data_IF_464672976376
#
_entry.id   IF_464672976376
#
_cell.length_a   1.000
_cell.length_b   1.000
_cell.length_c   1.000
_cell.angle_alpha   90.00
_cell.angle_beta   90.00
_cell.angle_gamma   90.00
#
_symmetry.space_group_name_H-M   'P 1'
#
loop_
_entity.id
_entity.type
_entity.pdbx_description
1 polymer ?
#
# COMPACT_ATOMS: atom_id res chain seq x y z
N UNK A 1 13.13 12.32 -15.12
CA UNK A 1 13.05 11.20 -15.26
C UNK A 1 11.72 10.27 -16.12
N UNK A 2 11.65 9.43 -16.79
CA UNK A 2 10.62 8.47 -17.38
C UNK A 2 10.46 7.42 -15.99
N UNK A 3 9.01 7.25 -15.50
CA UNK A 3 8.24 6.36 -14.52
C UNK A 3 7.39 5.71 -15.07
N UNK A 4 7.22 4.58 -14.64
CA UNK A 4 6.03 3.59 -15.27
C UNK A 4 5.59 3.26 -13.52
N UNK A 5 4.51 3.84 -13.78
CA UNK A 5 3.55 2.98 -12.89
C UNK A 5 2.52 2.28 -12.56
N UNK A 6 2.95 1.12 -11.81
CA UNK A 6 2.14 -0.70 -12.67
C UNK A 6 1.10 -0.07 -11.10
N UNK A 7 -0.35 -0.21 -11.23
CA UNK A 7 -1.59 -0.45 -10.54
C UNK A 7 -1.73 1.25 -10.76
N UNK A 8 -1.42 1.80 -11.42
CA UNK A 8 -1.56 3.32 -11.50
C UNK A 8 -3.44 4.33 -11.25
N UNK A 9 -4.47 2.85 -11.49
CA UNK A 9 -5.59 3.59 -10.66
C UNK A 9 -5.71 3.47 -9.35
N UNK A 10 -5.03 2.43 -8.47
CA UNK A 10 -5.25 2.48 -6.96
C UNK A 10 -5.10 2.89 -6.08
N UNK A 11 -5.34 3.25 -4.91
CA UNK A 11 -4.98 4.31 -3.84
C UNK A 11 -3.86 4.40 -3.58
N UNK A 12 -2.68 3.71 -4.10
CA UNK A 12 -1.27 4.60 -4.33
C UNK A 12 -1.16 5.17 -5.62
N UNK A 13 -1.59 3.87 -5.91
CA UNK A 13 -0.94 4.34 -7.52
C UNK A 13 -1.26 5.75 -8.16
N UNK A 14 -2.53 6.41 -8.00
CA UNK A 14 -2.73 7.34 -8.52
C UNK A 14 -2.44 8.29 -8.14
N UNK A 15 -2.36 9.02 -6.89
CA UNK A 15 -1.42 9.57 -6.19
C UNK A 15 -0.12 9.71 -6.43
N UNK A 16 0.66 8.55 -6.42
CA UNK A 16 2.11 8.51 -6.83
C UNK A 16 2.07 9.01 -8.47
N UNK A 17 1.24 8.76 -9.21
CA UNK A 17 1.41 9.66 -10.66
C UNK A 17 0.95 11.07 -10.32
N UNK A 18 0.06 11.63 -10.07
CA UNK A 18 0.11 12.87 -9.46
C UNK A 18 1.18 13.65 -9.24
N UNK A 19 1.94 13.25 -8.12
CA UNK A 19 2.95 13.54 -7.13
C UNK A 19 4.43 13.60 -8.18
N UNK A 20 4.70 12.44 -8.92
CA UNK A 20 5.60 12.25 -9.75
C UNK A 20 5.20 13.32 -10.97
N UNK A 21 4.29 13.46 -11.63
CA UNK A 21 4.09 14.47 -12.84
C UNK A 21 4.32 15.74 -12.77
N UNK A 22 3.43 15.53 -11.42
CA UNK A 22 3.61 17.50 -10.68
C UNK A 22 4.88 17.88 -10.47
N UNK A 23 6.18 16.71 -10.34
CA UNK A 23 7.67 17.53 -10.27
C UNK A 23 8.28 17.51 -11.29
N UNK A 24 7.78 17.41 -12.12
CA UNK A 24 8.20 17.13 -13.71
C UNK A 24 8.31 15.82 -14.61
N UNK A 25 8.03 14.84 -13.95
CA UNK A 25 8.58 13.23 -14.47
C UNK A 25 7.68 12.95 -15.61
N UNK A 26 7.89 12.33 -16.55
CA UNK A 26 7.47 11.89 -17.63
C UNK A 26 6.75 10.37 -16.93
N UNK A 27 5.29 10.28 -16.82
CA UNK A 27 4.29 9.09 -16.03
C UNK A 27 3.91 8.82 -16.64
N UNK A 28 4.14 7.44 -16.93
CA UNK A 28 2.79 6.58 -17.48
C UNK A 28 2.62 5.48 -16.68
N UNK A 29 1.03 4.95 -16.65
CA UNK A 29 0.34 4.40 -15.47
C UNK A 29 -0.13 3.41 -16.40
N UNK A 30 -0.44 1.81 -15.64
CA UNK A 30 -1.25 0.74 -16.44
C UNK A 30 -1.75 0.04 -15.02
N UNK A 31 -2.74 -0.26 -15.75
CA UNK A 31 -3.85 -0.73 -14.76
C UNK A 31 -4.54 -1.50 -15.25
N UNK A 32 -5.38 -2.70 -15.19
CA UNK A 32 -6.50 -3.26 -15.48
C UNK A 32 -8.07 -3.18 -14.63
N UNK A 33 -7.68 -2.28 -13.89
CA UNK A 33 -8.82 -2.25 -13.06
C UNK A 33 -9.89 -3.35 -12.13
N UNK A 34 -8.97 -4.21 -12.08
CA UNK A 34 -9.07 -5.28 -11.38
C UNK A 34 -9.66 -4.62 -9.32
N UNK A 35 -9.14 -3.84 -9.20
CA UNK A 35 -9.70 -3.36 -7.82
C UNK A 35 -10.95 -3.21 -7.85
N UNK A 36 -11.40 -2.29 -8.99
CA UNK A 36 -13.02 -2.28 -9.35
C UNK A 36 -13.63 -2.83 -9.30
N UNK A 37 -13.49 -3.53 -9.92
CA UNK A 37 -14.28 -5.46 -10.46
C UNK A 37 -14.32 -5.95 -9.51
N UNK A 38 -13.23 -6.19 -8.58
CA UNK A 38 -13.37 -6.87 -7.13
C UNK A 38 -14.01 -6.10 -6.49
N UNK A 39 -14.14 -4.78 -6.16
CA UNK A 39 -14.97 -3.86 -5.38
C UNK A 39 -16.97 -4.16 -5.74
N UNK A 40 -16.52 -4.36 -6.94
CA UNK A 40 -18.17 -4.70 -7.69
C UNK A 40 -18.80 -6.20 -7.38
N UNK A 41 -17.97 -6.85 -7.48
CA UNK A 41 -18.36 -8.73 -7.28
C UNK A 41 -18.19 -8.72 -5.90
N UNK A 42 -17.81 -7.74 -4.70
CA UNK A 42 -17.72 -8.35 -3.67
C UNK A 42 -18.84 -7.38 -2.81
N UNK A 43 -19.37 -6.66 -3.56
CA UNK A 43 -20.62 -5.32 -3.31
C UNK A 43 -19.18 -4.61 -2.13
N UNK A 44 -18.68 -3.98 -2.00
CA UNK A 44 -17.55 -3.02 -1.27
C UNK A 44 -16.92 -1.87 -2.46
N UNK A 45 -17.57 -1.51 -2.65
CA UNK A 45 -17.19 0.05 -3.89
C UNK A 45 -16.30 1.52 -2.58
N UNK A 46 -15.97 1.43 -3.48
CA UNK A 46 -15.33 2.94 -2.66
C UNK A 46 -16.20 3.51 -2.69
N UNK A 47 -15.73 4.47 -1.12
CA UNK A 47 -16.72 5.39 -0.21
C UNK A 47 -16.98 6.40 -1.31
N UNK A 48 -15.67 7.26 -1.95
CA UNK A 48 -15.69 8.44 -3.09
C UNK A 48 -15.87 7.71 -4.40
N UNK A 49 -16.82 8.24 -5.24
CA UNK A 49 -16.82 8.08 -6.21
C UNK A 49 -15.88 8.31 -7.40
N UNK A 50 -15.45 7.72 -8.07
CA UNK A 50 -14.34 7.90 -8.86
C UNK A 50 -14.51 7.57 -10.22
N UNK A 51 -13.69 9.11 -11.27
CA UNK A 51 -13.67 8.75 -12.66
C UNK A 51 -12.78 7.79 -12.83
N UNK A 52 -13.12 7.09 -14.09
CA UNK A 52 -12.03 6.10 -14.91
C UNK A 52 -10.75 6.46 -15.01
N UNK A 53 -10.16 5.88 -15.35
CA UNK A 53 -8.13 6.49 -15.50
C UNK A 53 -8.07 7.40 -16.46
N UNK A 54 -8.49 7.20 -18.11
CA UNK A 54 -8.80 8.44 -18.58
C UNK A 54 -9.46 9.74 -18.44
N UNK A 55 -10.48 9.67 -17.90
CA UNK A 55 -10.90 10.52 -17.13
C UNK A 55 -10.00 11.62 -15.91
N UNK A 56 -9.58 10.71 -15.45
CA UNK A 56 -8.43 11.19 -14.48
C UNK A 56 -7.59 11.85 -15.00
N UNK A 57 -6.92 10.77 -15.87
CA UNK A 57 -5.53 11.77 -16.44
C UNK A 57 -6.09 12.90 -17.53
N UNK A 58 -7.36 13.31 -18.13
CA UNK A 58 -7.71 13.73 -19.05
C UNK A 58 -8.23 15.26 -17.52
N UNK A 59 -8.77 15.24 -16.85
CA UNK A 59 -8.55 16.30 -15.66
C UNK A 59 -7.51 17.03 -14.98
N UNK A 60 -6.54 16.06 -14.57
CA UNK A 60 -4.85 16.09 -14.46
C UNK A 60 -4.66 17.09 -15.71
N UNK A 61 -4.31 16.99 -16.73
CA UNK A 61 -3.94 18.08 -17.88
C UNK A 61 -5.38 19.40 -18.10
N UNK A 62 -6.35 19.32 -17.62
CA UNK A 62 -7.16 20.56 -17.49
C UNK A 62 -6.79 21.38 -16.39
N UNK A 63 -6.01 20.89 -15.24
CA UNK A 63 -5.92 21.57 -14.14
C UNK A 63 -4.97 22.33 -13.99
N UNK A 64 -3.75 21.22 -14.51
CA UNK A 64 -2.02 21.58 -14.58
C UNK A 64 -1.40 21.46 -15.62
N UNK A 65 -2.07 21.51 -16.99
CA UNK A 65 -1.59 21.06 -18.19
C UNK A 65 -0.57 19.90 -18.53
N UNK A 66 -0.11 19.15 -17.61
CA UNK A 66 0.81 18.15 -17.56
C UNK A 66 0.50 17.08 -17.35
N UNK A 67 0.59 16.20 -18.48
CA UNK A 67 -0.28 15.07 -18.82
C UNK A 67 0.35 13.66 -18.15
N UNK A 68 -0.27 12.50 -17.69
CA UNK A 68 -0.17 11.43 -17.39
C UNK A 68 -0.45 10.42 -18.61
N UNK A 69 0.14 9.25 -19.30
CA UNK A 69 0.31 8.48 -20.59
C UNK A 69 -0.57 7.59 -19.17
N UNK A 70 -1.66 6.94 -20.16
CA UNK A 70 -2.93 5.97 -19.57
C UNK A 70 -2.65 4.13 -20.61
N UNK A 71 -2.35 3.92 -20.22
CA UNK A 71 -2.40 2.21 -20.38
C UNK A 71 -3.39 1.65 -20.00
N UNK A 72 -4.40 0.33 -20.39
CA UNK A 72 -5.14 -0.28 -20.02
C UNK A 72 -4.72 -1.58 -20.40
N UNK A 73 -4.48 -2.55 -19.47
CA UNK A 73 -4.11 -3.58 -19.54
C UNK A 73 -3.67 -4.45 -18.13
N UNK A 74 -3.89 -6.31 -18.34
CA UNK A 74 -3.40 -6.61 -17.63
C UNK A 74 -1.56 -6.97 -17.42
N UNK A 75 -0.95 -7.21 -16.56
CA UNK A 75 0.83 -7.41 -16.31
C UNK A 75 1.38 -8.46 -16.81
N UNK A 76 -0.03 -9.06 -15.71
CA UNK A 76 0.16 -10.67 -16.04
C UNK A 76 0.17 -11.05 -17.61
N UNK A 77 -0.31 -10.80 -18.13
CA UNK A 77 -0.22 -10.42 -19.62
C UNK A 77 1.33 -10.08 -20.67
N UNK A 78 2.29 -11.07 -20.51
CA UNK A 78 3.49 -10.91 -20.50
C UNK A 78 3.67 -9.59 -21.65
N UNK A 79 3.24 -9.77 -23.35
CA UNK A 79 3.08 -9.18 -24.42
C UNK A 79 2.48 -7.37 -24.02
N UNK A 80 1.89 -7.13 -23.23
CA UNK A 80 1.08 -5.71 -22.32
C UNK A 80 2.20 -5.22 -21.92
N UNK A 81 2.72 -6.08 -20.80
CA UNK A 81 3.68 -5.54 -19.35
C UNK A 81 5.22 -5.08 -20.78
N UNK A 82 5.40 -5.73 -22.09
CA UNK A 82 6.31 -6.00 -22.65
C UNK A 82 6.37 -4.48 -23.41
N UNK A 83 5.39 -4.15 -24.18
CA UNK A 83 4.10 -2.85 -24.62
C UNK A 83 4.48 -1.49 -24.02
N UNK A 84 3.98 -1.73 -22.91
CA UNK A 84 4.31 -0.79 -21.72
C UNK A 84 5.92 -0.26 -21.80
N UNK A 85 7.13 -1.40 -21.11
CA UNK A 85 8.25 -1.15 -20.90
C UNK A 85 8.71 -0.34 -22.64
N UNK A 86 8.71 -0.58 -23.75
CA UNK A 86 8.76 -0.63 -25.03
C UNK A 86 8.63 1.26 -25.00
N UNK A 87 7.13 1.15 -25.01
CA UNK A 87 6.73 2.96 -24.92
C UNK A 87 7.16 3.72 -24.20
N UNK A 88 7.13 3.12 -22.68
CA UNK A 88 7.51 4.55 -21.68
C UNK A 88 8.50 4.55 -21.65
N UNK A 89 9.60 3.20 -22.07
CA UNK A 89 11.46 3.40 -21.61
C UNK A 89 11.75 3.84 -20.00
N UNK A 90 11.27 3.31 -19.40
CA UNK A 90 11.16 4.12 -17.80
C UNK A 90 12.74 3.94 -17.09
N UNK A 91 13.20 4.92 -16.54
CA UNK A 91 13.97 4.86 -15.74
C UNK A 91 13.96 3.82 -14.40
N UNK A 92 12.95 4.31 -13.91
CA UNK A 92 11.77 3.63 -12.64
C UNK A 92 11.26 2.86 -12.72
N UNK A 93 10.55 2.00 -12.42
CA UNK A 93 9.55 1.28 -12.35
C UNK A 93 9.02 1.33 -11.37
N UNK A 94 7.36 1.76 -10.68
CA UNK A 94 6.81 1.61 -9.62
C UNK A 94 5.81 0.34 -9.61
N UNK A 95 6.04 -0.68 -8.58
CA UNK A 95 5.17 -1.85 -8.93
C UNK A 95 3.90 -1.78 -7.88
N UNK A 96 3.34 -1.29 -8.01
CA UNK A 96 1.34 -1.35 -7.32
C UNK A 96 0.66 -2.49 -7.62
N UNK A 97 0.61 -3.29 -8.74
CA UNK A 97 -0.27 -3.73 -9.67
C UNK A 97 -0.23 -5.18 -9.10
N UNK A 98 -0.64 -5.32 -7.70
CA UNK A 98 -0.71 -6.59 -6.81
C UNK A 98 -1.95 -6.83 -6.49
N UNK A 99 -2.79 -7.47 -5.75
CA UNK A 99 -3.90 -8.10 -4.93
C UNK A 99 -3.48 -7.94 -3.75
N UNK A 100 -3.94 -6.88 -2.76
CA UNK A 100 -3.40 -6.01 -1.73
C UNK A 100 -3.95 -6.64 -0.62
N UNK A 101 -4.96 -7.19 -0.49
CA UNK A 101 -5.67 -7.44 0.67
C UNK A 101 -5.70 -8.82 1.15
N UNK A 102 -5.01 -8.91 2.28
CA UNK A 102 -4.87 -9.93 3.49
C UNK A 102 -6.80 -10.67 3.75
N UNK A 103 -7.57 -9.87 3.49
CA UNK A 103 -8.85 -10.54 4.25
C UNK A 103 -9.66 -11.31 2.51
N UNK A 104 -9.13 -10.94 1.02
CA UNK A 104 -9.66 -11.01 0.25
C UNK A 104 -8.63 -12.23 -0.59
N UNK A 105 -7.20 -12.05 0.08
CA UNK A 105 -6.21 -13.62 -0.24
C UNK A 105 -7.28 -15.04 0.79
N UNK A 106 -8.07 -14.65 1.71
CA UNK A 106 -8.59 -15.72 2.69
C UNK A 106 -10.08 -16.47 2.37
N UNK A 107 -10.56 -15.71 1.35
CA UNK A 107 -12.22 -15.52 1.04
C UNK A 107 -12.52 -16.94 1.14
N UNK A 108 -11.60 -17.40 0.04
CA UNK A 108 -11.85 -18.56 -0.78
C UNK A 108 -10.68 -19.71 -1.51
N UNK A 109 -10.76 -20.66 -1.75
CA UNK A 109 -10.00 -21.31 -2.88
C UNK A 109 -9.83 -20.20 -3.59
N UNK A 110 -10.39 -19.73 -4.48
CA UNK A 110 -10.21 -19.02 -6.22
C UNK A 110 -10.14 -17.54 -5.71
N UNK A 111 -10.06 -16.93 -4.72
CA UNK A 111 -9.29 -15.74 -4.30
C UNK A 111 -8.05 -15.77 -4.10
N UNK A 112 -7.78 -16.71 -3.34
CA UNK A 112 -6.13 -17.39 -2.64
C UNK A 112 -5.50 -18.24 -4.03
N UNK A 113 -6.11 -18.61 -4.89
CA UNK A 113 -5.24 -18.82 -6.44
C UNK A 113 -5.05 -17.88 -7.24
N UNK A 114 -6.16 -16.63 -7.21
CA UNK A 114 -5.93 -15.23 -7.67
C UNK A 114 -4.87 -14.95 -7.29
N UNK A 115 -4.56 -14.70 -6.16
CA UNK A 115 -3.67 -13.88 -5.30
C UNK A 115 -1.83 -14.23 -5.62
N UNK A 116 -2.22 -15.42 -5.51
CA UNK A 116 -0.85 -16.49 -5.75
C UNK A 116 -0.67 -16.04 -7.56
N UNK A 117 -1.27 -16.27 -8.45
CA UNK A 117 -1.02 -16.22 -10.56
C UNK A 117 -0.87 -14.55 -10.20
N UNK A 118 -1.77 -13.39 -9.95
CA UNK A 118 -1.49 -12.59 -9.84
C UNK A 118 -0.33 -11.77 -9.62
N UNK A 119 0.09 -11.94 -8.27
CA UNK A 119 1.37 -11.34 -7.83
C UNK A 119 2.45 -11.75 -7.93
N UNK A 120 2.79 -13.29 -7.97
CA UNK A 120 3.73 -13.48 -8.41
C UNK A 120 4.27 -13.40 -9.99
N UNK A 121 3.34 -13.98 -10.76
CA UNK A 121 3.28 -13.73 -12.09
C UNK A 121 3.57 -12.06 -12.73
N UNK A 122 3.33 -11.32 -12.01
CA UNK A 122 3.33 -9.98 -12.27
C UNK A 122 4.77 -9.49 -12.15
N UNK A 123 5.30 -10.16 -10.77
CA UNK A 123 6.68 -9.82 -10.39
C UNK A 123 7.63 -10.43 -11.30
N UNK A 124 7.36 -11.56 -11.90
CA UNK A 124 8.04 -12.73 -12.65
C UNK A 124 7.90 -11.49 -13.77
N UNK A 125 7.34 -11.08 -14.38
CA UNK A 125 7.01 -10.86 -15.56
C UNK A 125 7.70 -9.69 -15.27
N UNK A 126 7.77 -8.17 -14.24
CA UNK A 126 8.81 -7.23 -14.33
C UNK A 126 9.76 -7.42 -14.19
N UNK A 127 10.40 -8.53 -13.67
CA UNK A 127 11.91 -9.30 -13.63
C UNK A 127 12.42 -9.20 -15.23
N UNK A 128 11.82 -9.99 -15.71
CA UNK A 128 11.92 -10.61 -16.99
C UNK A 128 12.07 -9.11 -18.47
N UNK A 129 11.10 -8.36 -18.34
CA UNK A 129 10.77 -7.32 -18.72
C UNK A 129 11.55 -6.37 -18.77
N UNK A 130 12.07 -6.20 -17.51
CA UNK A 130 13.22 -5.31 -17.16
C UNK A 130 14.41 -5.90 -18.12
N UNK A 131 14.94 -7.03 -17.51
CA UNK A 131 16.05 -7.95 -18.27
C UNK A 131 16.45 -7.24 -19.52
N UNK A 132 14.60 -7.61 -20.39
CA UNK A 132 14.92 -7.70 -21.79
C UNK A 132 14.42 -6.34 -22.73
N UNK A 133 14.24 -5.71 -22.10
CA UNK A 133 13.73 -4.02 -22.33
C UNK A 133 14.70 -3.09 -22.22
N UNK A 134 14.29 -3.22 -20.36
CA UNK A 134 15.42 -1.81 -20.42
C UNK A 134 16.08 -2.25 -18.76
N UNK A 135 17.39 -2.79 -18.61
CA UNK A 135 17.86 -3.18 -18.18
C UNK A 135 18.57 -2.63 -16.95
N UNK A 136 18.57 -1.43 -17.67
CA UNK A 136 19.13 0.07 -16.81
C UNK A 136 17.85 0.43 -15.32
N UNK A 137 16.95 0.02 -15.76
CA UNK A 137 15.52 0.39 -14.77
C UNK A 137 16.16 -0.11 -13.47
N UNK A 138 15.50 1.18 -12.55
CA UNK A 138 15.47 0.79 -11.26
C UNK A 138 13.47 -0.13 -10.92
N UNK A 139 13.51 -1.24 -9.91
CA UNK A 139 11.87 -1.24 -9.82
C UNK A 139 12.34 -0.73 -8.24
N UNK A 140 11.55 -0.41 -7.97
CA UNK A 140 10.81 -0.04 -6.71
C UNK A 140 9.81 -0.56 -6.08
N UNK A 141 9.61 -1.44 -5.60
CA UNK A 141 8.21 -2.25 -5.16
C UNK A 141 8.09 -1.96 -3.88
N UNK A 142 6.39 -2.40 -4.33
CA UNK A 142 5.63 -2.53 -2.98
C UNK A 142 5.76 -3.71 -2.01
N UNK A 143 6.36 -3.65 -0.76
CA UNK A 143 6.64 -5.05 0.07
C UNK A 143 5.69 -4.99 0.92
N UNK A 144 5.67 -5.32 2.20
CA UNK A 144 4.56 -4.97 3.03
C UNK A 144 5.72 -5.41 4.66
N UNK A 145 5.19 -4.33 5.47
CA UNK A 145 5.85 -4.75 7.00
C UNK A 145 5.52 -6.21 7.62
N UNK A 146 4.23 -6.74 6.92
CA UNK A 146 3.34 -8.10 7.68
C UNK A 146 3.99 -9.08 6.71
N UNK A 147 5.35 -9.15 6.13
CA UNK A 147 6.41 -9.86 6.01
C UNK A 147 7.18 -10.19 7.24
N UNK A 148 7.19 -9.28 8.36
CA UNK A 148 8.11 -10.23 8.87
C UNK A 148 7.03 -10.31 10.35
N UNK A 149 6.08 -10.30 10.05
CA UNK A 149 4.86 -11.12 11.35
C UNK A 149 5.13 -10.23 12.71
N UNK A 150 4.72 -10.81 14.17
CA UNK A 150 5.67 -10.17 15.03
C UNK A 150 6.26 -11.02 15.57
N UNK A 151 7.44 -11.13 15.44
CA UNK A 151 8.97 -11.77 16.44
C UNK A 151 8.99 -11.29 17.90
N UNK A 152 9.73 -11.69 18.64
CA UNK A 152 10.08 -11.25 19.97
C UNK A 152 11.52 -10.92 20.14
N UNK A 153 11.54 -9.99 18.74
CA UNK A 153 13.21 -9.88 18.27
C UNK A 153 13.02 -7.93 17.92
N UNK A 154 13.65 -6.94 17.81
CA UNK A 154 13.40 -5.78 16.61
C UNK A 154 13.36 -6.54 15.42
N UNK A 155 12.94 -5.63 14.65
CA UNK A 155 12.54 -6.07 13.53
C UNK A 155 13.52 -4.86 12.10
N UNK A 156 14.22 -5.88 12.15
CA UNK A 156 15.25 -4.38 11.09
C UNK A 156 14.60 -4.26 9.55
N UNK A 157 15.39 -3.76 9.27
CA UNK A 157 15.06 -2.93 7.62
C UNK A 157 15.50 -4.12 6.64
N UNK A 158 14.99 -5.33 6.61
CA UNK A 158 14.96 -6.15 5.57
C UNK A 158 15.91 -7.26 5.56
N UNK A 159 17.17 -6.93 6.38
CA UNK A 159 18.32 -7.38 6.90
C UNK A 159 18.76 -8.05 8.57
N UNK A 160 19.57 -9.18 8.35
CA UNK A 160 19.88 -9.63 9.96
C UNK A 160 21.13 -9.90 9.99
N UNK A 161 22.09 -9.32 10.67
CA UNK A 161 23.54 -9.96 10.74
C UNK A 161 23.32 -11.13 12.22
N UNK A 162 23.93 -11.88 11.68
CA UNK A 162 23.68 -12.92 12.74
C UNK A 162 25.14 -13.55 13.00
N UNK A 163 25.86 -13.50 14.52
CA UNK A 163 26.71 -14.55 14.69
C UNK A 163 26.34 -15.95 15.17
N UNK A 164 26.43 -16.35 14.44
CA UNK A 164 26.34 -17.98 15.08
C UNK A 164 27.41 -18.85 15.38
N UNK A 165 27.94 -19.77 16.19
CA UNK A 165 28.35 -20.85 16.57
C UNK A 165 30.16 -20.21 15.65
N UNK A 166 30.44 -19.09 16.15
CA UNK A 166 31.75 -18.33 16.05
C UNK A 166 31.47 -18.13 14.82
N UNK A 167 31.10 -18.07 13.64
CA UNK A 167 31.06 -17.24 12.61
C UNK A 167 29.52 -16.12 12.01
N UNK A 168 30.11 -15.18 11.48
CA UNK A 168 28.93 -14.23 11.14
C UNK A 168 28.90 -14.15 9.75
N UNK A 169 27.53 -13.66 9.55
CA UNK A 169 27.12 -13.85 8.14
C UNK A 169 25.73 -12.90 8.43
N UNK A 170 25.69 -12.21 7.03
CA UNK A 170 24.38 -11.58 6.86
C UNK A 170 22.48 -12.18 6.23
N UNK A 171 21.85 -12.33 6.83
CA UNK A 171 20.77 -13.01 6.13
C UNK A 171 19.38 -11.89 5.85
N UNK A 172 18.37 -12.51 4.68
CA UNK A 172 17.49 -11.83 4.87
C UNK A 172 16.80 -11.98 5.96
N UNK A 173 15.71 -10.86 6.40
CA UNK A 173 15.17 -10.71 8.28
C UNK A 173 13.98 -12.54 7.86
N UNK A 174 14.08 -13.10 8.67
CA UNK A 174 12.79 -14.00 9.02
C UNK A 174 11.78 -13.51 9.28
N UNK A 175 11.00 -14.00 7.96
CA UNK A 175 9.93 -13.84 7.75
C UNK A 175 8.71 -14.44 8.16
N UNK A 176 7.50 -14.26 8.52
CA UNK A 176 6.62 -14.56 9.34
C UNK A 176 5.26 -14.36 9.05
N UNK A 177 4.54 -13.99 7.39
CA UNK A 177 3.76 -13.40 7.30
C UNK A 177 2.40 -14.22 7.75
N UNK A 178 1.50 -13.98 7.84
CA UNK A 178 0.02 -14.29 8.45
C UNK A 178 -0.91 -14.33 7.60
N UNK A 179 -1.11 -13.97 6.57
CA UNK A 179 -1.69 -14.29 5.54
C UNK A 179 -1.16 -14.93 4.04
N UNK A 180 -2.00 -15.00 3.44
CA UNK A 180 -1.45 -15.66 1.87
C UNK A 180 -0.82 -14.32 1.39
N UNK A 181 -1.82 -13.18 1.18
CA UNK A 181 -1.24 -11.84 0.63
C UNK A 181 0.04 -12.17 1.45
N UNK A 182 0.29 -11.34 2.59
CA UNK A 182 1.79 -11.27 2.80
C UNK A 182 2.52 -12.30 2.63
N UNK A 183 2.01 -13.53 2.26
CA UNK A 183 3.08 -14.41 2.05
C UNK A 183 3.41 -14.54 0.64
N UNK A 184 2.38 -14.00 -0.74
CA UNK A 184 2.93 -13.59 -1.50
C UNK A 184 4.27 -12.55 -1.65
N UNK A 185 4.13 -12.13 -0.43
CA UNK A 185 5.03 -10.28 -0.84
C UNK A 185 6.22 -11.23 -0.24
N UNK A 186 6.51 -11.95 0.82
CA UNK A 186 7.98 -12.71 1.06
C UNK A 186 8.48 -13.12 -0.19
N UNK A 187 7.21 -14.16 -1.49
CA UNK A 187 7.88 -14.13 -2.22
C UNK A 187 8.14 -13.57 -3.71
N UNK A 188 7.87 -12.61 -3.63
CA UNK A 188 8.15 -11.60 -4.46
C UNK A 188 9.74 -11.28 -3.66
N UNK A 189 10.30 -10.87 -2.69
CA UNK A 189 11.19 -10.39 -1.74
C UNK A 189 12.36 -11.30 -2.18
N UNK A 190 11.69 -12.49 -2.18
CA UNK A 190 12.65 -13.60 -2.22
C UNK A 190 13.24 -14.34 -4.21
N UNK A 191 12.39 -13.78 -4.95
CA UNK A 191 12.07 -13.87 -6.17
C UNK A 191 13.14 -12.96 -6.85
N UNK A 192 12.94 -11.45 -6.54
CA UNK A 192 13.73 -10.58 -6.78
C UNK A 192 15.28 -10.47 -5.94
N UNK A 193 15.21 -10.97 -4.86
CA UNK A 193 16.56 -11.15 -4.10
C UNK A 193 17.17 -11.85 -5.28
N UNK A 194 16.96 -12.96 -6.00
CA UNK A 194 17.14 -13.87 -6.75
C UNK A 194 18.14 -13.49 -7.76
N UNK A 195 17.33 -12.72 -8.97
CA UNK A 195 17.65 -12.22 -10.02
C UNK A 195 18.30 -10.80 -9.59
N UNK A 196 18.40 -10.03 -8.63
CA UNK A 196 19.52 -9.04 -7.97
C UNK A 196 20.67 -9.51 -7.95
N UNK A 197 20.67 -10.87 -6.99
CA UNK A 197 22.03 -11.24 -7.62
C UNK A 197 22.43 -12.09 -8.66
N UNK A 198 21.76 -12.70 -9.55
CA UNK A 198 21.93 -13.52 -10.68
C UNK A 198 21.96 -12.94 -11.90
N UNK A 199 21.10 -11.50 -11.77
CA UNK A 199 21.09 -10.79 -13.07
C UNK A 199 21.59 -9.05 -12.94
N UNK A 200 21.66 -8.78 -11.53
CA UNK A 200 22.56 -7.54 -11.44
C UNK A 200 21.64 -6.52 -11.42
N UNK A 201 19.87 -7.60 -11.15
CA UNK A 201 19.24 -5.67 -11.00
C UNK A 201 19.25 -4.93 -9.90
N UNK A 202 18.59 -3.89 -9.84
CA UNK A 202 18.48 -3.11 -8.95
C UNK A 202 17.21 -2.70 -8.31
N UNK A 203 17.02 -3.18 -6.91
CA UNK A 203 15.81 -3.29 -6.68
C UNK A 203 15.93 -2.54 -5.31
N UNK A 204 14.62 -1.49 -4.77
CA UNK A 204 14.25 -1.10 -3.68
C UNK A 204 12.93 -1.60 -3.47
N UNK A 205 12.88 -2.14 -2.28
CA UNK A 205 11.28 -2.88 -2.02
C UNK A 205 11.03 -1.97 -0.23
N UNK A 206 9.78 -1.82 -0.72
CA UNK A 206 9.18 -0.76 0.36
C UNK A 206 8.58 -1.44 1.41
N UNK A 207 8.60 -2.19 2.43
CA UNK A 207 7.83 -3.02 3.40
C UNK A 207 7.02 -1.61 4.02
N UNK A 208 5.79 -1.60 3.52
CA UNK A 208 5.01 -0.52 3.66
C UNK A 208 3.88 -0.91 5.36
N UNK A 209 3.55 0.11 6.18
CA UNK A 209 2.58 -0.52 7.03
C UNK A 209 1.66 0.24 6.63
N UNK A 210 0.14 -0.15 7.10
CA UNK A 210 -1.05 0.34 6.78
C UNK A 210 -1.03 1.68 6.77
N UNK A 211 -1.41 2.31 5.19
CA UNK A 211 -1.64 3.43 4.86
C UNK A 211 -2.95 4.12 5.45
N UNK A 212 -2.84 5.61 6.06
CA UNK A 212 -3.71 6.44 6.06
C UNK A 212 -4.01 7.96 5.49
N UNK A 213 -5.12 8.19 5.94
CA UNK A 213 -4.94 9.71 4.83
C UNK A 213 -6.32 9.57 3.44
N UNK A 214 -6.44 10.63 2.91
CA UNK A 214 -6.97 10.39 1.44
C UNK A 214 -6.55 11.93 0.61
N UNK A 215 -6.49 12.68 1.24
CA UNK A 215 -6.29 14.18 0.82
C UNK A 215 -4.29 14.37 0.47
N UNK A 216 -4.46 14.50 -0.55
CA UNK A 216 -2.65 15.14 -1.00
C UNK A 216 -2.87 16.67 -1.58
N UNK A 217 -1.97 17.70 -1.73
CA UNK A 217 -1.88 18.72 -1.98
C UNK A 217 -2.46 18.69 -4.28
N UNK A 218 -2.20 17.36 -4.82
CA UNK A 218 -2.44 16.97 -6.19
C UNK A 218 -3.83 16.62 -6.08
N UNK A 219 -4.48 15.81 -5.16
CA UNK A 219 -6.00 15.01 -5.21
C UNK A 219 -6.86 16.29 -4.87
N UNK A 220 -6.39 17.51 -4.24
CA UNK A 220 -6.99 18.31 -3.24
C UNK A 220 -7.25 19.45 -4.54
N UNK A 221 -6.70 19.60 -5.81
CA UNK A 221 -6.83 20.44 -6.71
C UNK A 221 -8.53 19.96 -7.72
N UNK A 222 -9.13 19.12 -7.52
CA UNK A 222 -10.18 18.76 -7.93
C UNK A 222 -11.22 17.69 -7.51
N UNK A 223 -12.09 17.64 -7.50
CA UNK A 223 -13.10 16.18 -7.05
C UNK A 223 -12.84 14.68 -7.41
N UNK A 224 -12.55 15.04 -8.71
CA UNK A 224 -12.36 13.92 -9.95
C UNK A 224 -11.02 13.55 -9.65
N UNK A 225 -9.68 13.95 -9.27
CA UNK A 225 -8.89 13.59 -8.91
C UNK A 225 -8.67 12.81 -7.36
N UNK A 226 -9.62 12.79 -6.69
CA UNK A 226 -9.56 12.31 -5.46
C UNK A 226 -9.21 10.77 -5.42
N UNK A 227 -8.33 9.66 -4.93
CA UNK A 227 -8.39 8.42 -4.47
C UNK A 227 -9.04 7.89 -4.02
N UNK A 228 -9.34 6.17 -4.44
CA UNK A 228 -10.10 5.25 -3.86
C UNK A 228 -10.25 5.49 -2.27
N UNK A 229 -10.93 5.60 -1.26
CA UNK A 229 -11.63 5.33 -0.05
C UNK A 229 -12.45 4.18 -0.40
N UNK A 230 -11.20 2.82 1.10
CA UNK A 230 -12.21 1.88 1.50
C UNK A 230 -12.19 1.77 3.01
N UNK A 231 -14.04 1.32 3.30
CA UNK A 231 -13.91 1.29 5.01
C UNK A 231 -14.92 0.04 5.08
N UNK A 232 -14.68 -0.84 4.20
CA UNK A 232 -15.42 -2.47 4.34
C UNK A 232 -14.30 -3.36 4.92
N UNK A 233 -14.92 -4.42 4.94
CA UNK A 233 -13.44 -5.42 6.09
C UNK A 233 -12.39 -5.86 5.09
N UNK A 234 -13.17 -6.41 3.41
CA UNK A 234 -12.27 -6.29 2.93
C UNK A 234 -11.27 -6.09 2.54
N UNK A 235 -10.96 -4.83 1.95
CA UNK A 235 -10.06 -3.93 1.74
C UNK A 235 -9.72 -2.57 2.65
N UNK A 236 -10.69 -1.85 3.49
CA UNK A 236 -10.67 -0.81 4.07
C UNK A 236 -9.10 -1.05 5.24
N UNK A 237 -8.97 -0.14 5.36
CA UNK A 237 -7.51 -0.32 6.88
C UNK A 237 -8.21 0.28 7.94
N UNK A 238 -7.49 -0.30 9.01
CA UNK A 238 -8.18 -0.18 9.96
C UNK A 238 -8.52 1.73 10.82
N UNK A 239 -7.47 2.06 10.61
CA UNK A 239 -7.56 4.16 10.53
C UNK A 239 -9.16 4.48 10.05
N UNK A 240 -8.70 4.09 8.48
CA UNK A 240 -9.88 4.40 7.27
C UNK A 240 -11.22 3.85 7.94
N UNK A 241 -11.33 2.66 8.00
CA UNK A 241 -12.87 1.94 8.89
C UNK A 241 -13.11 2.45 9.82
N UNK A 242 -12.22 2.94 10.73
CA UNK A 242 -12.94 3.78 12.30
C UNK A 242 -13.29 4.84 12.29
N UNK A 243 -13.03 6.00 10.57
CA UNK A 243 -13.39 6.91 10.86
C UNK A 243 -15.18 7.04 10.24
N UNK A 244 -15.20 5.97 9.68
CA UNK A 244 -16.60 6.17 8.64
C UNK A 244 -17.40 5.34 9.92
N UNK A 245 -16.86 4.23 10.95
CA UNK A 245 -17.85 3.89 11.56
C UNK A 245 -18.18 4.80 13.08
N UNK A 246 -17.26 5.38 13.06
CA UNK A 246 -17.74 6.97 13.70
C UNK A 246 -18.54 7.70 13.33
N UNK A 247 -18.51 7.83 11.73
CA UNK A 247 -19.75 8.92 10.71
C UNK A 247 -21.25 8.29 11.09
N UNK A 248 -21.43 6.96 10.91
CA UNK A 248 -22.48 6.27 10.90
C UNK A 248 -23.37 5.89 12.14
N UNK A 249 -22.15 6.12 13.29
CA UNK A 249 -22.69 5.57 14.74
C UNK A 249 -22.33 4.46 14.57
N UNK A 250 -21.81 3.55 13.86
CA UNK A 250 -21.44 2.02 14.40
C UNK A 250 -20.20 2.50 15.11
N UNK A 251 -19.90 1.34 16.05
CA UNK A 251 -19.18 1.26 17.07
C UNK A 251 -17.70 0.68 16.18
N UNK A 252 -16.23 1.28 17.11
CA UNK A 252 -15.43 0.99 16.34
C UNK A 252 -15.01 -0.37 16.52
N UNK A 253 -14.92 -1.37 15.04
CA UNK A 253 -14.81 -2.57 15.51
C UNK A 253 -13.32 -2.93 15.83
N UNK A 254 -12.90 -3.21 17.14
CA UNK A 254 -11.80 -3.44 17.79
C UNK A 254 -11.26 -5.23 17.33
N UNK A 255 -10.78 -5.72 16.58
CA UNK A 255 -10.77 -7.25 16.93
C UNK A 255 -10.26 -8.11 17.91
N UNK A 256 -10.53 -8.88 18.68
CA UNK A 256 -10.62 -9.30 19.66
C UNK A 256 -9.64 -8.36 21.04
N UNK A 257 -8.43 -8.56 21.53
CA UNK A 257 -7.81 -7.16 22.78
C UNK A 257 -7.78 -5.94 22.40
N UNK A 258 -7.35 -6.25 20.72
CA UNK A 258 -6.46 -4.87 20.25
C UNK A 258 -5.95 -4.06 20.98
N UNK A 259 -4.83 -5.04 21.01
CA UNK A 259 -3.18 -5.20 21.38
C UNK A 259 -2.30 -4.99 20.50
N UNK A 260 -2.81 -5.69 19.15
CA UNK A 260 -1.97 -5.98 18.05
C UNK A 260 -1.54 -4.33 17.64
N UNK A 261 0.23 -4.31 17.41
CA UNK A 261 0.66 -3.15 16.95
C UNK A 261 1.45 -3.14 15.22
N UNK A 262 1.39 -2.17 14.26
CA UNK A 262 1.60 -2.07 13.53
C UNK A 262 2.39 -0.92 13.35
N UNK A 263 3.33 -0.83 12.66
CA UNK A 263 3.76 0.81 12.13
C UNK A 263 2.81 1.28 10.63
N UNK A 264 2.46 2.81 11.10
CA UNK A 264 1.42 3.14 10.06
C UNK A 264 2.49 4.47 9.51
N UNK A 265 1.71 4.79 8.58
CA UNK A 265 2.10 5.85 7.59
C UNK A 265 0.83 6.63 6.57
N UNK A 266 1.03 8.33 6.38
CA UNK A 266 0.52 8.88 5.84
C UNK A 266 0.44 8.70 4.23
N UNK A 267 -0.77 9.03 3.59
CA UNK A 267 0.05 8.57 2.66
C UNK A 267 0.76 9.76 1.58
N UNK A 268 0.88 11.17 2.40
CA UNK A 268 1.42 12.23 1.85
C UNK A 268 3.12 11.44 1.82
N UNK A 269 3.22 10.46 3.29
CA UNK A 269 4.61 9.78 3.32
C UNK A 269 4.96 8.92 2.54
N UNK A 270 3.60 7.84 1.72
CA UNK A 270 3.70 6.91 1.64
C UNK A 270 4.71 8.15 -0.24
N UNK A 271 3.91 8.80 -0.70
CA UNK A 271 4.54 9.35 -1.54
C UNK A 271 5.98 9.93 -1.60
N UNK A 272 6.16 10.36 -0.67
CA UNK A 272 7.60 10.94 -0.81
C UNK A 272 8.53 9.68 -0.26
N UNK A 273 8.61 8.97 0.71
CA UNK A 273 8.95 7.70 0.17
C UNK A 273 9.24 6.82 -0.91
N UNK A 274 8.40 6.95 -1.89
CA UNK A 274 8.73 6.52 -3.52
C UNK A 274 8.77 7.32 -3.70
N UNK A 275 9.13 8.70 -4.08
CA UNK A 275 9.75 9.37 -5.04
C UNK A 275 11.35 9.50 -4.36
N UNK A 276 11.81 9.37 -3.00
CA UNK A 276 13.04 9.68 -2.76
C UNK A 276 13.89 8.49 -3.01
N UNK A 277 13.36 6.66 -2.89
CA UNK A 277 13.50 5.87 -3.57
C UNK A 277 13.51 5.81 -5.05
N UNK A 278 12.87 6.61 -5.93
CA UNK A 278 13.10 6.55 -7.15
C UNK A 278 14.14 7.85 -7.21
N UNK A 279 14.49 8.47 -6.80
CA UNK A 279 15.33 9.73 -7.03
C UNK A 279 16.42 9.28 -6.41
N UNK A 280 16.89 8.63 -5.85
CA UNK A 280 17.61 7.36 -5.23
C UNK A 280 17.71 6.27 -5.07
N UNK A 281 18.36 5.51 -6.59
CA UNK A 281 18.20 4.35 -6.88
C UNK A 281 19.06 3.60 -6.45
N UNK A 282 18.28 2.33 -5.89
CA UNK A 282 19.71 1.20 -5.77
C UNK A 282 20.88 0.58 -6.48
N UNK A 283 21.90 0.39 -6.42
CA UNK A 283 22.62 -0.16 -7.30
C UNK A 283 22.72 -0.71 -7.98
N UNK A 284 23.10 -1.79 -8.29
CA UNK A 284 23.40 -2.40 -9.52
C UNK A 284 23.75 -3.84 -8.77
N UNK A 285 22.71 -4.72 -8.92
CA UNK A 285 22.92 -6.08 -8.00
C UNK A 285 22.39 -5.58 -6.45
N UNK A 286 21.78 -4.45 -6.28
CA UNK A 286 21.80 -4.74 -4.65
C UNK A 286 19.59 -4.42 -4.71
N UNK A 287 19.52 -4.85 -3.44
CA UNK A 287 18.26 -5.12 -3.00
C UNK A 287 18.36 -4.35 -1.98
N UNK A 288 17.84 -2.91 -1.89
CA UNK A 288 17.82 -2.16 -0.68
C UNK A 288 16.31 -2.46 -0.04
N UNK A 289 16.21 -2.37 1.15
CA UNK A 289 14.95 -3.18 1.74
C UNK A 289 14.57 -1.41 2.64
N UNK A 290 13.61 -1.13 2.91
CA UNK A 290 13.02 -0.01 3.52
C UNK A 290 12.30 -0.06 4.62
N UNK A 291 11.85 -0.11 5.86
CA UNK A 291 10.64 -0.15 6.45
C UNK A 291 9.74 1.48 6.26
N UNK A 292 8.91 1.52 5.48
CA UNK A 292 8.30 2.19 5.33
C UNK A 292 6.93 3.08 6.03
N UNK A 293 7.73 3.14 6.94
CA UNK A 293 6.59 3.07 8.26
C UNK A 293 6.71 4.55 9.52
N UNK A 294 6.21 5.19 10.09
CA UNK A 294 6.35 6.78 10.30
C UNK A 294 6.17 6.27 11.80
N UNK A 295 5.17 6.05 12.04
CA UNK A 295 4.78 5.66 13.93
C UNK A 295 4.08 4.36 13.89
N UNK A 296 4.36 3.66 15.22
CA UNK A 296 3.73 2.34 15.87
C UNK A 296 2.50 2.93 17.04
N UNK A 297 1.40 2.15 15.90
CA UNK A 297 0.15 2.49 17.24
C UNK A 297 -0.41 0.76 17.30
N UNK A 298 -0.92 0.50 18.29
CA UNK A 298 -1.98 -0.47 18.50
C UNK A 298 -3.09 0.14 18.27
N UNK A 299 -4.42 -0.82 17.82
CA UNK A 299 -5.80 -1.17 17.42
C UNK A 299 -6.46 -0.05 18.45
N UNK A 300 -6.19 -0.55 19.78
CA UNK A 300 -6.74 0.47 20.88
C UNK A 300 -6.07 2.05 20.85
N UNK A 301 -4.90 2.24 20.83
CA UNK A 301 -4.62 3.81 20.66
C UNK A 301 -5.13 4.05 19.50
N UNK A 302 -5.38 3.29 18.56
CA UNK A 302 -5.94 4.45 17.18
C UNK A 302 -7.77 4.36 17.53
N UNK A 303 -8.39 3.25 17.98
CA UNK A 303 -9.63 3.68 18.85
C UNK A 303 -9.99 4.44 19.80
N UNK A 304 -9.16 5.03 20.11
CA UNK A 304 -9.02 5.74 21.61
C UNK A 304 -8.52 7.28 20.90
N UNK A 305 -8.03 7.53 19.53
CA UNK A 305 -7.62 9.14 19.14
C UNK A 305 -8.88 8.91 18.41
N UNK A 306 -9.43 7.78 17.30
CA UNK A 306 -10.71 8.03 16.81
C UNK A 306 -12.01 8.54 17.51
N UNK A 307 -12.34 7.95 18.52
CA UNK A 307 -12.67 8.11 19.70
C UNK A 307 -12.62 9.89 20.04
N UNK A 308 -12.09 10.00 20.58
CA UNK A 308 -11.55 11.75 21.25
C UNK A 308 -12.17 12.51 19.83
N UNK A 309 -11.39 12.28 19.29
CA UNK A 309 -11.77 13.49 17.91
C UNK A 309 -12.79 13.41 17.17
N UNK A 310 -13.91 12.31 17.27
CA UNK A 310 -15.13 11.81 16.92
C UNK A 310 -16.21 12.44 17.67
N UNK A 311 -15.85 12.22 18.68
CA UNK A 311 -17.09 13.10 19.98
C UNK A 311 -16.84 14.16 20.19
N UNK A 312 -15.27 15.11 19.95
CA UNK A 312 -15.01 16.41 19.82
C UNK A 312 -16.17 17.12 18.88
N UNK A 313 -16.21 16.52 17.51
CA UNK A 313 -16.87 16.97 16.80
C UNK A 313 -18.33 16.25 16.20
N UNK A 314 -18.89 15.38 17.66
CA UNK A 314 -20.34 15.55 17.82
C UNK A 314 -21.12 14.39 17.60
N UNK A 315 -19.82 13.43 17.64
CA UNK A 315 -20.54 12.17 16.65
C UNK A 315 -20.25 11.16 18.15
N UNK A 316 -21.30 10.25 18.35
CA UNK A 316 -21.74 9.06 19.04
C UNK A 316 -20.34 7.96 18.50
N UNK A 317 -19.38 8.37 19.47
CA UNK A 317 -18.35 7.28 18.69
C UNK A 317 -17.99 5.85 20.36
N UNK A 318 -18.84 4.40 19.99
CA UNK A 318 -18.35 3.64 21.01
C UNK A 318 -17.51 2.61 20.49
N UNK A 319 -16.38 2.18 21.35
CA UNK A 319 -15.61 1.49 20.79
C UNK A 319 -16.25 -0.01 21.37
N UNK A 320 -16.40 -1.20 20.22
CA UNK A 320 -17.08 -2.48 20.70
C UNK A 320 -15.77 -3.94 20.45
N UNK A 321 -15.28 -4.75 21.20
CA UNK A 321 -14.74 -5.69 20.85
C UNK A 321 -15.04 -6.71 20.72
N UNK A 322 -15.03 -7.20 19.25
CA UNK A 322 -15.26 -8.55 18.39
C UNK A 322 -14.15 -9.28 18.59
N UNK A 323 -14.95 -10.68 18.50
CA UNK A 323 -14.39 -12.00 17.99
C UNK A 323 -13.31 -12.18 17.13
N UNK A 324 -12.26 -12.12 16.66
CA UNK A 324 -11.11 -11.48 16.30
C UNK A 324 -11.19 -12.86 14.57
N UNK A 325 -11.79 -12.37 14.01
CA UNK A 325 -11.99 -13.21 12.73
C UNK A 325 -10.13 -13.51 11.94
N UNK A 326 -9.35 -13.25 12.24
CA UNK A 326 -8.45 -13.40 11.89
C UNK A 326 -7.39 -14.35 13.17
N UNK A 327 -6.24 -15.23 12.70
CA UNK A 327 -5.02 -15.77 13.49
C UNK A 327 -3.91 -14.83 13.37
N UNK A 328 -4.13 -14.13 14.66
CA UNK A 328 -3.06 -13.42 14.97
C UNK A 328 -2.54 -13.39 16.38
N UNK A 329 -1.59 -12.73 16.63
CA UNK A 329 -1.49 -12.41 17.89
C UNK A 329 -1.69 -10.79 18.71
N UNK A 330 -2.69 -11.28 19.42
CA UNK A 330 -3.64 -10.07 20.04
C UNK A 330 -2.75 -8.99 21.30
N UNK A 331 -1.67 -9.41 21.22
CA UNK A 331 -0.65 -8.76 22.70
C UNK A 331 0.69 -9.20 22.23
N UNK A 332 1.91 -8.84 21.55
CA UNK A 332 3.06 -8.82 21.60
C UNK A 332 4.24 -7.35 21.22
N UNK A 333 5.24 -8.23 21.45
CA UNK A 333 6.31 -6.90 21.54
C UNK A 333 6.56 -6.52 19.68
N UNK A 334 6.95 -5.28 19.77
CA UNK A 334 6.83 -5.13 17.97
C UNK A 334 7.43 -3.25 18.35
N UNK A 335 8.91 -3.85 17.80
CA UNK A 335 9.65 -2.59 17.66
C UNK A 335 10.61 -2.65 16.15
N UNK A 336 10.00 -1.88 15.24
CA UNK A 336 10.76 -2.09 14.07
C UNK A 336 11.56 -0.70 13.67
N UNK A 337 12.86 -1.06 13.38
CA UNK A 337 13.26 0.36 12.71
C UNK A 337 13.34 0.45 11.63
N UNK A 338 13.28 2.06 11.41
CA UNK A 338 12.69 2.22 10.28
C UNK A 338 13.41 4.07 10.41
N UNK A 339 14.82 3.86 10.12
CA UNK A 339 15.12 5.13 9.67
C UNK A 339 15.87 5.14 8.41
N UNK A 340 16.34 4.54 7.60
CA UNK A 340 16.72 4.39 6.25
C UNK A 340 15.87 5.35 5.52
N UNK A 341 14.52 5.67 5.62
CA UNK A 341 13.45 6.68 4.63
C UNK A 341 14.27 7.78 5.46
N UNK A 342 14.18 8.07 6.47
CA UNK A 342 14.40 9.65 7.17
C UNK A 342 15.80 9.82 7.03
N UNK A 343 17.01 8.83 6.64
CA UNK A 343 18.24 9.54 6.25
C UNK A 343 18.31 9.98 4.62
N UNK A 344 17.37 9.29 4.10
CA UNK A 344 17.48 9.67 2.79
C UNK A 344 16.39 10.83 2.20
N UNK A 345 16.36 11.64 3.55
CA UNK A 345 15.45 12.82 3.40
C UNK A 345 13.78 12.90 3.83
N UNK A 346 13.24 12.30 4.38
CA UNK A 346 12.01 11.62 4.54
C UNK A 346 11.48 13.04 5.55
N UNK A 347 10.26 13.87 5.35
CA UNK A 347 10.02 14.04 6.45
C UNK A 347 8.43 13.91 6.67
N UNK A 348 8.62 12.83 7.69
CA UNK A 348 7.04 12.78 8.03
C UNK A 348 5.92 13.94 8.74
N UNK A 349 4.71 13.27 8.17
CA UNK A 349 3.30 13.63 8.35
C UNK A 349 2.78 12.63 9.45
N UNK A 350 3.51 13.17 10.53
CA UNK A 350 2.73 12.44 12.36
C UNK A 350 0.99 12.41 11.98
N UNK A 351 0.99 11.61 12.91
CA UNK A 351 -0.72 11.39 12.74
C UNK A 351 -1.16 12.17 14.12
N UNK A 352 -2.11 13.10 13.65
CA UNK A 352 -2.79 14.51 14.92
C UNK A 352 -4.01 14.51 14.60
N UNK A 353 -4.67 15.14 15.58
CA UNK A 353 -6.02 15.24 15.65
C UNK A 353 -6.69 16.21 14.35
N UNK A 354 -5.99 16.99 13.92
CA UNK A 354 -5.71 18.00 12.78
C UNK A 354 -6.12 17.28 11.28
N UNK A 355 -4.90 15.94 11.00
CA UNK A 355 -5.38 15.15 10.16
C UNK A 355 -6.73 13.83 10.49
N UNK A 356 -6.89 13.64 11.93
CA UNK A 356 -8.20 13.08 11.84
C UNK A 356 -9.28 13.72 11.69
N UNK A 357 -9.59 15.21 11.85
CA UNK A 357 -10.52 16.10 12.04
C UNK A 357 -10.84 16.47 10.17
N UNK A 358 -9.54 16.66 9.74
CA UNK A 358 -9.24 16.92 8.21
C UNK A 358 -10.56 16.21 7.26
N UNK A 359 -9.86 14.57 7.75
CA UNK A 359 -10.68 13.52 7.64
C UNK A 359 -11.99 13.48 7.62
N UNK A 360 -12.39 13.11 8.90
CA UNK A 360 -13.47 13.35 9.15
C UNK A 360 -14.61 14.34 8.59
N UNK A 361 -14.32 15.57 8.55
CA UNK A 361 -14.80 16.48 7.81
C UNK A 361 -14.74 16.24 5.84
N UNK A 362 -14.21 15.67 5.24
CA UNK A 362 -13.84 15.27 4.15
C UNK A 362 -15.13 14.23 3.78
N UNK A 363 -14.35 12.88 4.72
CA UNK A 363 -15.70 12.06 4.04
C UNK A 363 -16.88 12.12 4.77
N UNK A 364 -17.19 13.13 5.70
CA UNK A 364 -18.84 13.46 6.20
C UNK A 364 -19.77 13.86 4.66
N UNK A 365 -19.30 14.34 3.38
CA UNK A 365 -19.45 14.66 2.74
C UNK A 365 -20.06 13.12 1.87
N UNK A 366 -19.69 12.13 1.79
CA UNK A 366 -20.05 11.18 1.16
C UNK A 366 -20.62 9.77 2.37
N UNK A 367 -20.98 10.61 3.41
CA UNK A 367 -22.16 9.55 4.45
C UNK A 367 -23.11 9.17 3.25
N UNK A 368 -23.44 9.75 2.99
CA UNK A 368 -25.10 8.60 2.33
C UNK A 368 -24.89 7.84 1.01
N UNK A 369 -23.77 7.51 1.03
CA UNK A 369 -22.91 6.78 0.51
C UNK A 369 -22.36 5.25 1.34
N UNK A 370 -22.49 5.46 2.58
CA UNK A 370 -21.89 4.50 3.21
C UNK A 370 -23.06 3.12 3.66
N UNK A 371 -22.64 2.06 3.30
CA UNK A 371 -23.41 0.57 2.51
C UNK A 371 -22.50 -0.23 4.50
N UNK A 372 -23.65 0.31 5.47
CA UNK A 372 -23.65 -0.64 6.72
C UNK A 372 -22.97 -1.98 6.53
N UNK A 373 -23.46 -2.67 5.55
CA UNK A 373 -23.36 -4.36 5.51
C UNK A 373 -22.05 -4.50 4.93
N UNK A 374 -21.22 -3.30 4.46
CA UNK A 374 -19.97 -3.59 4.12
C UNK A 374 -19.26 -3.63 5.44
N UNK A 375 -18.79 -2.92 6.46
CA UNK A 375 -18.39 -2.72 7.60
C UNK A 375 -17.55 -3.83 7.92
N UNK A 376 -18.40 -5.24 8.59
CA UNK A 376 -17.95 -6.48 8.82
C UNK A 376 -18.93 -7.42 8.57
N UNK A 377 -18.23 -8.25 8.20
CA UNK A 377 -18.91 -9.55 7.23
C UNK A 377 -18.38 -10.66 8.21
N UNK A 378 -17.40 -10.97 8.29
CA UNK A 378 -17.02 -11.83 9.28
C UNK A 378 -16.01 -12.50 8.93
N UNK A 379 -15.21 -12.32 7.71
CA UNK A 379 -14.16 -12.75 6.76
C UNK A 379 -13.24 -13.77 8.09
N UNK A 380 -13.51 -15.19 8.36
CA UNK A 380 -12.84 -15.84 9.02
C UNK A 380 -11.65 -16.76 8.68
N UNK A 381 -10.74 -16.60 8.99
CA UNK A 381 -9.13 -17.29 8.48
C UNK A 381 -9.08 -18.26 9.27
#
# INVERSE_FOLDING_TARGET
MNVLILGGDGYLGWPTAMYFSQRGHTVTVVDNYFRRHASIELDCESLIPTANLFQRAKRWREVTGKEIQVLIGDIVQYDILLSALRESRPDTIIHYAEQPSAPYSMLNREKAAFTIQNNLISTLNIIHGVKEVTPGSHIVKLGTMGEYGTPNIDIEEGWLDIDYNGRSDRFLFPREASSLYHTTKIQDTDLLWFYVRTWGLRVTDLMQGPVYGISTDESDLHDDLRTHFHYDEIFGTVLNRFIVQALVGHPLTIYGKGGQKRGYINLMDTLQCVYLSACQPAGFGELRIFNQVTEVFSINELAGMVQRVGKALGYDVRIQHIANPRKEKEDHYYNPKYTGLIELGLDPHYLSDEVLTGMFVLLKRYCNRINTDAIFRGVAW
#
